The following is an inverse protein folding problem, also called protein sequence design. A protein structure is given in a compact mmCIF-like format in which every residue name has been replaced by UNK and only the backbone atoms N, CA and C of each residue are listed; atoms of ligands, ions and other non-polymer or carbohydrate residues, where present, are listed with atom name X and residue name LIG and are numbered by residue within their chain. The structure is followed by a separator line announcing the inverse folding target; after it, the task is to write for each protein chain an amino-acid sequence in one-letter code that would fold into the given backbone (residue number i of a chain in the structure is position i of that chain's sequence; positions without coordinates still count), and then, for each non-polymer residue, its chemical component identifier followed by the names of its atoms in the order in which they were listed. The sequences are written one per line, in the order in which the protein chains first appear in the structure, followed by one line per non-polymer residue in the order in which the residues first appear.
data_IF_333427885946
#
_entry.id   IF_333427885946
#
_cell.length_a   1.000
_cell.length_b   1.000
_cell.length_c   1.000
_cell.angle_alpha   90.00
_cell.angle_beta   90.00
_cell.angle_gamma   90.00
#
_symmetry.space_group_name_H-M   'P 1'
#
loop_
_entity.id
_entity.type
_entity.pdbx_description
1 polymer ?
#
# COMPACT_ATOMS: atom_id res chain seq x y z
N UNK A 1 -73.00 22.31 17.91
CA UNK A 1 -71.22 21.79 17.73
C UNK A 1 -70.85 21.17 17.99
N UNK A 2 -70.91 20.46 19.54
CA UNK A 2 -69.69 19.45 19.77
C UNK A 2 -69.97 17.80 18.89
N UNK A 3 -70.86 17.77 18.26
CA UNK A 3 -70.98 16.60 17.21
C UNK A 3 -70.14 16.77 15.87
N UNK A 4 -69.86 18.02 15.20
CA UNK A 4 -68.74 18.11 14.26
C UNK A 4 -67.72 18.17 14.75
N UNK A 5 -67.21 18.48 16.04
CA UNK A 5 -65.79 18.18 16.21
C UNK A 5 -65.35 17.03 15.86
N UNK A 6 -66.15 16.44 16.72
CA UNK A 6 -66.20 14.85 17.35
C UNK A 6 -66.01 14.35 16.03
N UNK A 7 -66.59 14.23 14.49
CA UNK A 7 -66.60 13.54 13.28
C UNK A 7 -65.43 13.80 12.88
N UNK A 8 -64.81 15.34 12.93
CA UNK A 8 -63.53 15.68 12.19
C UNK A 8 -62.56 14.94 12.76
N UNK A 9 -62.30 14.56 14.15
CA UNK A 9 -61.05 14.43 14.79
C UNK A 9 -61.18 12.70 14.75
N UNK A 10 -62.28 12.22 14.39
CA UNK A 10 -62.64 10.72 14.16
C UNK A 10 -62.01 10.69 12.65
N UNK A 11 -62.13 11.54 11.46
CA UNK A 11 -61.82 11.49 10.23
C UNK A 11 -60.38 11.64 9.92
N UNK A 12 -59.88 12.79 11.28
CA UNK A 12 -58.49 12.90 11.09
C UNK A 12 -57.76 11.44 11.52
N UNK A 13 -57.91 10.66 12.97
CA UNK A 13 -56.96 9.59 13.21
C UNK A 13 -57.51 8.63 12.21
N UNK A 14 -58.38 8.20 11.68
CA UNK A 14 -58.41 7.52 10.09
C UNK A 14 -57.80 7.38 9.18
N UNK A 15 -57.44 9.02 8.70
CA UNK A 15 -56.31 9.29 7.89
C UNK A 15 -54.82 9.04 8.35
N UNK A 16 -54.54 9.15 9.27
CA UNK A 16 -53.52 8.84 10.81
C UNK A 16 -53.07 7.63 10.71
N UNK A 17 -54.12 6.68 10.54
CA UNK A 17 -53.80 5.02 10.08
C UNK A 17 -53.75 4.34 9.23
N UNK A 18 -54.10 5.17 8.08
CA UNK A 18 -53.66 4.52 7.35
C UNK A 18 -52.35 5.08 6.05
N UNK A 19 -51.36 5.31 6.92
CA UNK A 19 -50.10 4.77 6.89
C UNK A 19 -49.57 3.56 6.20
N UNK A 20 -49.65 3.18 4.80
CA UNK A 20 -49.05 1.91 4.35
C UNK A 20 -47.89 1.49 5.05
N UNK A 21 -47.56 0.92 6.09
CA UNK A 21 -46.06 0.65 6.94
C UNK A 21 -45.37 0.15 5.50
N UNK A 22 -44.80 1.02 4.89
CA UNK A 22 -43.67 0.28 4.12
C UNK A 22 -42.28 -0.24 4.59
N UNK A 23 -42.35 -1.70 5.17
CA UNK A 23 -41.48 -2.09 5.83
C UNK A 23 -40.20 -1.70 4.47
N UNK A 24 -38.96 -0.74 5.03
CA UNK A 24 -38.08 -0.61 4.39
C UNK A 24 -37.47 -1.79 4.29
N UNK A 25 -37.26 -2.27 3.51
CA UNK A 25 -36.55 -3.76 2.95
C UNK A 25 -35.07 -3.92 3.69
N UNK A 26 -34.51 -3.88 4.78
CA UNK A 26 -33.10 -4.30 5.23
C UNK A 26 -31.94 -4.77 4.22
N UNK A 27 -31.74 -4.00 3.71
CA UNK A 27 -30.84 -4.65 2.61
C UNK A 27 -29.78 -5.62 3.11
N UNK A 28 -29.20 -5.17 4.24
CA UNK A 28 -28.01 -5.74 5.02
C UNK A 28 -28.03 -7.11 4.73
N UNK A 29 -29.30 -6.99 6.03
CA UNK A 29 -30.02 -8.16 7.24
C UNK A 29 -31.03 -9.26 6.12
N UNK A 30 -31.15 -8.77 5.29
CA UNK A 30 -32.37 -9.44 4.29
C UNK A 30 -31.75 -10.72 4.09
N UNK A 31 -32.24 -12.04 3.49
CA UNK A 31 -31.49 -13.25 3.08
C UNK A 31 -31.75 -13.05 1.84
N UNK A 32 -30.82 -13.00 0.83
CA UNK A 32 -30.93 -12.74 -0.63
C UNK A 32 -32.32 -14.33 -1.11
N UNK A 33 -32.14 -15.46 -0.86
CA UNK A 33 -32.73 -16.44 -1.49
C UNK A 33 -34.27 -16.20 -0.96
N UNK A 34 -34.74 -15.56 0.02
CA UNK A 34 -36.09 -15.12 0.53
C UNK A 34 -36.69 -13.53 -0.03
N UNK A 35 -36.11 -12.94 -0.92
CA UNK A 35 -36.03 -11.77 -1.53
C UNK A 35 -36.94 -11.60 -2.57
N UNK A 36 -37.60 -10.89 -3.40
CA UNK A 36 -38.69 -10.86 -4.97
C UNK A 36 -37.11 -10.22 -5.79
N UNK A 37 -38.05 -10.37 -7.31
CA UNK A 37 -36.23 -9.89 -8.23
C UNK A 37 -36.76 -8.21 -7.82
N UNK A 38 -37.70 -8.00 -7.92
CA UNK A 38 -37.42 -6.17 -7.62
C UNK A 38 -37.41 -5.54 -6.46
N UNK A 39 -37.36 -6.34 -5.22
CA UNK A 39 -36.65 -6.08 -3.69
C UNK A 39 -35.14 -6.48 -3.82
N UNK A 40 -34.89 -7.57 -4.87
CA UNK A 40 -33.45 -7.72 -5.12
C UNK A 40 -32.73 -6.57 -5.91
N UNK A 41 -33.47 -6.11 -7.03
CA UNK A 41 -32.83 -4.79 -7.78
C UNK A 41 -32.83 -3.32 -6.94
N UNK A 42 -33.73 -3.57 -6.13
CA UNK A 42 -33.74 -2.15 -5.17
C UNK A 42 -32.34 -2.39 -4.41
N UNK A 43 -32.14 -3.92 -3.85
CA UNK A 43 -31.18 -3.93 -2.74
C UNK A 43 -29.68 -3.69 -3.41
N UNK A 44 -30.06 -4.11 -4.65
CA UNK A 44 -28.36 -4.15 -5.19
C UNK A 44 -27.86 -2.82 -5.24
N UNK A 45 -29.13 -1.44 -5.72
CA UNK A 45 -28.95 -0.63 -6.20
C UNK A 45 -28.70 0.48 -4.89
N UNK A 46 -29.53 0.07 -3.89
CA UNK A 46 -29.03 0.62 -2.24
C UNK A 46 -27.66 0.37 -1.95
N UNK A 47 -27.41 -0.60 -1.75
CA UNK A 47 -25.82 -1.19 -1.80
C UNK A 47 -25.09 -0.43 -2.40
N UNK A 48 -25.31 -0.27 -3.38
CA UNK A 48 -24.08 0.52 -4.33
C UNK A 48 -24.57 1.89 -4.33
N UNK A 49 -24.86 2.55 -3.69
CA UNK A 49 -25.29 3.96 -3.57
C UNK A 49 -24.41 3.73 -2.48
N UNK A 50 -24.91 2.76 -0.99
CA UNK A 50 -24.04 3.29 0.47
C UNK A 50 -22.17 2.80 -0.03
N UNK A 51 -22.27 2.02 -1.07
CA UNK A 51 -20.76 2.13 -1.06
C UNK A 51 -20.09 3.34 -1.72
N UNK A 52 -20.81 4.09 -2.95
CA UNK A 52 -20.25 5.00 -3.25
C UNK A 52 -20.02 6.31 -2.36
N UNK A 53 -20.87 6.40 -1.40
CA UNK A 53 -20.78 7.42 -0.30
C UNK A 53 -19.96 7.50 0.48
N UNK A 54 -19.48 6.09 0.87
CA UNK A 54 -18.40 5.53 1.67
C UNK A 54 -16.62 5.86 0.91
N UNK A 55 -17.13 5.71 -0.73
CA UNK A 55 -15.70 6.07 -1.44
C UNK A 55 -14.61 7.04 -1.67
N UNK A 56 -15.86 8.16 -1.38
CA UNK A 56 -14.54 9.45 -1.70
C UNK A 56 -13.68 9.29 -0.17
N UNK A 57 -14.36 9.12 0.95
CA UNK A 57 -13.73 9.60 1.83
C UNK A 57 -12.89 8.25 2.37
N UNK A 58 -13.32 7.19 1.81
CA UNK A 58 -12.45 6.02 2.69
C UNK A 58 -10.78 6.09 1.29
N UNK A 59 -10.91 6.58 0.15
CA UNK A 59 -9.74 7.14 -0.56
C UNK A 59 -9.27 8.18 -0.08
N UNK A 60 -9.88 9.31 0.77
CA UNK A 60 -9.12 10.34 1.17
C UNK A 60 -8.19 9.74 2.62
N UNK A 61 -9.20 8.92 3.30
CA UNK A 61 -8.26 8.00 4.38
C UNK A 61 -7.35 7.53 3.97
N UNK A 62 -7.38 6.70 2.84
CA UNK A 62 -5.53 5.92 2.13
C UNK A 62 -4.86 6.45 2.25
N UNK A 63 -4.96 7.72 1.63
CA UNK A 63 -3.99 8.83 1.43
C UNK A 63 -3.92 9.56 2.49
N UNK A 64 -4.32 10.12 2.83
CA UNK A 64 -3.79 10.76 4.51
C UNK A 64 -3.34 9.42 5.72
N UNK A 65 -3.59 8.38 5.27
CA UNK A 65 -2.49 7.38 6.11
C UNK A 65 -1.56 7.14 5.27
N UNK A 66 -1.11 7.00 3.94
CA UNK A 66 -0.13 7.12 3.60
C UNK A 66 0.94 8.29 3.43
N UNK A 67 0.32 9.87 3.68
CA UNK A 67 0.94 11.06 4.32
C UNK A 67 1.71 10.69 6.00
N UNK A 68 0.68 10.40 6.88
CA UNK A 68 1.07 9.97 7.62
C UNK A 68 1.82 8.99 8.18
N UNK A 69 2.26 7.87 7.44
CA UNK A 69 3.38 6.78 7.08
C UNK A 69 4.91 7.56 6.77
N UNK A 70 4.66 7.96 5.96
CA UNK A 70 5.54 9.28 5.24
C UNK A 70 6.21 10.45 6.23
N UNK A 71 5.17 10.49 7.00
CA UNK A 71 5.63 11.86 8.45
C UNK A 71 6.68 11.26 9.47
N UNK A 72 6.18 9.77 9.36
CA UNK A 72 6.64 8.83 10.68
C UNK A 72 7.82 8.65 10.36
N UNK A 73 8.29 7.69 9.05
CA UNK A 73 9.09 7.92 8.47
C UNK A 73 10.10 9.16 8.18
N UNK A 74 10.04 9.76 7.91
CA UNK A 74 11.07 11.21 7.97
C UNK A 74 11.28 11.48 9.93
N UNK A 75 10.17 11.38 10.60
CA UNK A 75 10.50 12.11 12.27
C UNK A 75 12.14 10.28 12.31
N UNK A 76 11.43 9.25 11.91
CA UNK A 76 12.66 8.15 12.45
C UNK A 76 13.44 8.16 12.02
N UNK A 77 13.72 9.01 10.61
CA UNK A 77 15.28 9.42 9.80
C UNK A 77 15.60 10.35 10.57
N UNK A 78 15.15 11.82 11.09
CA UNK A 78 15.87 12.76 11.69
C UNK A 78 16.02 12.49 13.13
N UNK A 79 15.39 11.44 13.97
CA UNK A 79 15.31 11.02 15.37
C UNK A 79 16.95 10.31 15.24
N UNK A 80 17.20 9.73 13.93
CA UNK A 80 18.65 8.74 14.05
C UNK A 80 19.79 9.49 13.94
N UNK A 81 19.43 10.54 12.63
CA UNK A 81 20.67 11.65 12.48
C UNK A 81 20.83 12.53 14.19
N UNK A 82 20.26 13.05 14.34
CA UNK A 82 19.92 13.27 15.87
C UNK A 82 20.69 12.58 17.07
N UNK A 83 20.66 11.24 17.03
CA UNK A 83 21.08 10.34 17.88
C UNK A 83 22.41 10.48 17.45
N UNK A 84 23.08 10.36 15.88
CA UNK A 84 24.59 9.88 15.30
C UNK A 84 25.04 11.55 15.68
N UNK A 85 24.39 12.63 15.43
CA UNK A 85 25.19 13.78 16.12
C UNK A 85 25.62 14.08 17.68
N UNK A 86 24.43 13.46 18.51
CA UNK A 86 24.73 13.47 19.74
C UNK A 86 25.55 12.87 20.26
N UNK A 87 26.17 11.65 19.52
CA UNK A 87 27.61 10.41 19.59
C UNK A 87 28.54 11.30 19.32
N UNK A 88 28.72 12.18 18.34
CA UNK A 88 29.82 12.82 17.68
C UNK A 88 29.92 14.02 18.87
N UNK A 89 28.83 14.69 19.11
CA UNK A 89 29.46 15.72 20.27
C UNK A 89 29.64 15.44 21.66
N UNK A 90 29.16 14.56 21.87
CA UNK A 90 29.78 13.56 23.46
C UNK A 90 31.18 13.39 22.85
N UNK A 91 31.71 12.98 21.71
CA UNK A 91 32.88 12.47 22.09
C UNK A 91 33.97 13.55 21.60
N UNK A 92 33.39 14.58 21.00
CA UNK A 92 34.18 15.79 20.87
C UNK A 92 34.39 16.40 22.09
N UNK A 93 33.25 16.59 23.23
CA UNK A 93 33.45 17.32 24.55
C UNK A 93 34.43 16.48 25.23
N UNK A 94 34.38 14.91 25.07
CA UNK A 94 35.38 14.28 25.71
C UNK A 94 37.10 14.60 25.35
N UNK A 95 37.40 14.92 23.67
CA UNK A 95 38.12 14.91 23.26
C UNK A 95 38.78 16.67 23.77
N UNK A 96 37.85 17.87 23.68
CA UNK A 96 38.66 18.77 24.15
C UNK A 96 38.93 18.94 26.04
N UNK A 97 37.70 18.32 26.48
CA UNK A 97 38.00 17.92 27.99
C UNK A 97 39.75 17.22 28.80
N UNK A 98 40.11 16.30 27.57
CA UNK A 98 41.10 15.58 27.74
C UNK A 98 42.60 16.46 27.08
N UNK A 99 42.45 17.10 25.86
CA UNK A 99 43.21 18.19 25.45
C UNK A 99 43.46 19.41 26.48
N UNK A 100 42.01 19.89 27.29
CA UNK A 100 41.76 20.93 27.95
C UNK A 100 42.99 20.86 29.77
N UNK A 101 42.94 19.31 29.89
CA UNK A 101 43.32 19.07 30.94
C UNK A 101 44.49 18.71 31.09
N UNK A 102 45.65 18.51 29.40
CA UNK A 102 46.36 17.96 29.25
C UNK A 102 46.98 19.67 29.16
N UNK A 103 46.62 20.60 28.42
CA UNK A 103 46.90 22.14 28.55
C UNK A 103 47.03 22.62 30.37
N UNK A 104 46.48 22.75 30.76
CA UNK A 104 46.49 22.60 32.08
C UNK A 104 47.68 22.28 33.27
N UNK A 105 47.86 21.21 32.85
CA UNK A 105 49.41 20.05 33.48
C UNK A 105 50.31 20.68 33.10
N UNK A 106 50.67 21.11 31.24
CA UNK A 106 51.49 21.45 30.70
C UNK A 106 52.17 22.76 31.13
N UNK A 107 50.95 23.78 31.60
CA UNK A 107 51.38 24.90 32.34
C UNK A 107 51.78 25.30 33.55
N UNK A 108 51.25 23.74 34.36
CA UNK A 108 51.51 23.75 35.60
C UNK A 108 53.09 23.35 36.15
N UNK A 109 53.39 22.32 35.33
CA UNK A 109 54.52 21.73 34.81
C UNK A 109 55.63 23.17 34.51
N UNK A 110 55.30 24.20 34.04
CA UNK A 110 55.74 24.97 33.67
C UNK A 110 55.99 26.41 34.51
N UNK A 111 55.10 26.52 35.45
CA UNK A 111 54.67 27.14 36.69
C UNK A 111 56.42 27.31 37.75
N UNK A 112 56.09 25.63 37.92
CA UNK A 112 56.46 24.83 38.84
C UNK A 112 58.00 24.74 38.59
N UNK A 113 58.63 25.02 37.22
CA UNK A 113 59.67 25.19 36.63
C UNK A 113 60.24 26.38 36.94
N UNK A 114 59.14 27.41 36.38
CA UNK A 114 59.44 28.65 36.58
C UNK A 114 59.82 29.20 38.04
N UNK A 115 59.30 28.76 38.91
CA UNK A 115 59.63 29.08 39.97
C UNK A 115 60.47 28.38 41.15
N UNK A 116 61.23 27.42 40.50
CA UNK A 116 62.17 26.77 41.62
C UNK A 116 63.42 27.99 40.39
N UNK A 117 63.79 28.13 39.63
CA UNK A 117 64.52 28.82 38.94
C UNK A 117 64.22 30.16 39.54
N UNK A 118 63.10 31.08 39.91
CA UNK A 118 63.20 32.03 40.48
C UNK A 118 63.93 31.68 41.58
N UNK A 119 63.75 30.72 42.52
CA UNK A 119 64.07 30.83 44.17
C UNK A 119 65.06 29.67 44.00
N UNK A 120 66.20 28.90 43.41
CA UNK A 120 67.33 28.52 42.93
C UNK A 120 68.08 29.24 42.26
N UNK A 121 67.85 30.01 41.45
CA UNK A 121 68.66 31.42 41.02
C UNK A 121 68.68 32.66 41.37
N UNK A 122 69.29 33.05 42.25
CA UNK A 122 68.99 34.48 42.59
C UNK A 122 68.74 35.30 41.04
N UNK A 123 67.85 36.10 41.09
CA UNK A 123 67.11 36.58 39.83
C UNK A 123 68.05 38.16 39.36
N UNK A 124 68.27 38.26 40.56
CA UNK A 124 69.87 39.84 40.79
C UNK A 124 70.98 38.90 40.41
N UNK A 125 71.40 38.27 40.48
CA UNK A 125 72.99 37.73 40.22
C UNK A 125 72.38 37.41 38.38
N UNK A 126 71.52 36.47 38.36
CA UNK A 126 71.75 36.03 37.25
C UNK A 126 71.22 37.77 35.95
N UNK A 127 70.74 38.55 36.47
CA UNK A 127 71.24 39.73 35.82
C UNK A 127 72.32 40.46 35.95
N UNK A 128 73.16 40.71 36.94
CA UNK A 128 74.78 40.70 37.33
C UNK A 128 75.55 40.20 36.73
N UNK A 129 75.81 38.89 36.56
CA UNK A 129 76.61 38.21 35.96
C UNK A 129 76.16 37.86 34.43
N UNK A 130 74.99 38.42 34.11
CA UNK A 130 74.80 37.90 32.20
C UNK A 130 75.87 39.38 31.62
N UNK A 131 76.43 39.26 30.52
CA UNK A 131 77.26 39.46 29.86
C UNK A 131 76.64 40.69 29.32
N UNK A 132 75.12 40.14 29.01
CA UNK A 132 73.92 41.42 28.28
C UNK A 132 72.60 41.21 29.22
N UNK A 133 72.04 42.29 29.83
CA UNK A 133 71.17 42.80 30.86
C UNK A 133 70.01 42.75 29.55
N UNK A 134 70.26 42.92 28.21
CA UNK A 134 68.85 42.92 27.12
C UNK A 134 68.60 41.20 27.16
N UNK A 135 69.23 40.53 27.49
CA UNK A 135 69.39 38.58 26.73
C UNK A 135 68.19 38.40 27.80
N UNK A 136 68.21 38.86 29.43
CA UNK A 136 67.68 38.16 30.52
C UNK A 136 65.82 38.79 30.55
N UNK A 137 66.27 40.24 30.18
CA UNK A 137 64.83 40.85 29.98
C UNK A 137 63.73 40.14 28.34
N UNK A 138 65.00 39.95 27.90
CA UNK A 138 64.58 38.84 26.47
C UNK A 138 63.95 37.59 27.09
N UNK A 139 64.18 36.65 27.87
CA UNK A 139 64.20 35.54 28.43
C UNK A 139 62.76 35.57 29.04
N UNK A 140 62.76 36.65 30.06
CA UNK A 140 61.21 36.81 30.68
C UNK A 140 60.50 37.38 30.04
N UNK A 141 59.93 38.10 28.81
CA UNK A 141 59.64 38.24 28.24
C UNK A 141 59.11 37.55 27.39
N UNK A 142 59.83 36.32 27.22
CA UNK A 142 59.25 35.05 26.46
C UNK A 142 58.74 34.44 26.84
N UNK A 143 58.69 33.97 28.38
CA UNK A 143 58.70 33.13 29.20
C UNK A 143 57.13 33.73 29.68
N UNK A 144 56.67 34.96 29.87
CA UNK A 144 55.44 35.83 29.75
C UNK A 144 54.43 35.58 28.45
N UNK A 145 55.08 35.33 27.70
CA UNK A 145 54.24 35.41 26.45
C UNK A 145 54.10 33.92 26.22
N UNK A 146 55.22 33.19 26.89
CA UNK A 146 54.53 31.66 26.52
C UNK A 146 53.43 31.33 27.54
N UNK A 147 53.45 31.76 29.08
CA UNK A 147 52.61 31.40 30.08
C UNK A 147 50.87 31.74 29.37
N UNK A 148 51.10 33.42 28.68
CA UNK A 148 50.07 33.63 28.44
C UNK A 148 49.11 33.24 27.08
N UNK A 149 50.15 32.32 26.55
CA UNK A 149 49.65 31.39 25.45
C UNK A 149 48.83 30.53 25.51
N UNK A 150 49.63 29.57 26.73
CA UNK A 150 48.97 28.38 27.42
C UNK A 150 47.83 29.22 27.75
N UNK A 151 47.84 30.33 28.60
CA UNK A 151 46.44 30.88 29.05
C UNK A 151 45.50 30.63 28.06
N UNK A 152 45.35 31.31 27.00
CA UNK A 152 44.90 31.41 26.37
C UNK A 152 44.06 30.24 25.11
N UNK A 153 44.59 29.43 25.29
CA UNK A 153 44.74 28.08 24.74
C UNK A 153 43.66 27.32 25.65
N UNK A 154 44.25 27.37 27.14
CA UNK A 154 42.64 26.73 27.72
C UNK A 154 41.93 27.79 28.04
N UNK A 155 41.71 28.83 27.78
CA UNK A 155 40.43 29.64 27.78
C UNK A 155 39.56 29.41 26.43
N UNK A 156 40.70 29.08 25.32
CA UNK A 156 40.00 28.68 24.18
C UNK A 156 39.05 27.14 24.02
N UNK A 157 39.96 26.49 24.52
CA UNK A 157 39.42 24.86 25.24
C UNK A 157 38.07 25.05 25.56
N UNK A 158 38.12 26.09 26.55
CA UNK A 158 36.72 26.35 27.98
C UNK A 158 35.99 26.42 27.10
N UNK A 159 36.06 27.73 26.50
CA UNK A 159 34.86 28.31 25.54
C UNK A 159 34.43 27.09 24.43
N UNK A 160 35.07 26.14 23.55
CA UNK A 160 34.77 24.82 22.89
C UNK A 160 33.59 24.40 23.49
N UNK A 161 33.92 23.81 24.97
CA UNK A 161 33.41 23.02 25.82
C UNK A 161 32.25 23.74 25.90
N UNK A 162 32.12 24.93 26.59
CA UNK A 162 30.58 25.16 26.93
C UNK A 162 29.61 25.41 25.68
N UNK A 163 30.24 25.63 24.42
CA UNK A 163 29.83 25.54 23.20
C UNK A 163 29.22 24.31 22.42
N UNK A 164 30.07 23.63 22.34
CA UNK A 164 30.05 22.24 22.64
C UNK A 164 29.10 20.86 23.43
N UNK A 165 28.36 21.88 24.60
CA UNK A 165 27.80 21.24 25.73
C UNK A 165 26.14 22.29 25.72
N UNK A 166 26.16 23.32 25.06
CA UNK A 166 25.29 23.66 24.92
C UNK A 166 24.47 23.82 23.40
N UNK A 167 25.42 22.88 22.55
CA UNK A 167 24.67 22.30 21.04
C UNK A 167 23.85 20.99 21.39
N UNK A 168 24.78 20.31 22.79
CA UNK A 168 24.29 18.90 23.33
C UNK A 168 22.87 19.65 24.01
N UNK A 169 22.83 20.18 24.41
CA UNK A 169 21.52 20.64 25.39
C UNK A 169 20.67 20.86 24.28
N UNK A 170 20.81 21.82 23.06
CA UNK A 170 20.01 21.88 21.97
C UNK A 170 19.26 20.99 21.53
N UNK A 171 20.35 19.73 21.30
CA UNK A 171 19.84 18.58 20.42
C UNK A 171 19.60 17.62 20.97
N UNK A 172 19.63 17.59 22.39
CA UNK A 172 18.63 16.88 23.35
C UNK A 172 17.42 17.06 23.45
N UNK A 173 17.35 18.11 23.81
CA UNK A 173 15.79 18.75 23.58
C UNK A 173 15.13 19.02 22.14
N UNK A 174 15.60 18.85 21.31
CA UNK A 174 15.24 18.75 20.03
C UNK A 174 14.36 17.21 19.92
N UNK A 175 15.51 15.96 20.04
CA UNK A 175 14.98 14.78 19.86
C UNK A 175 14.15 14.51 20.58
N UNK A 176 13.63 14.70 21.83
CA UNK A 176 13.20 14.56 22.99
C UNK A 176 11.51 15.50 22.16
N UNK A 177 11.40 16.61 21.84
CA UNK A 177 10.41 17.15 21.14
C UNK A 177 10.09 16.31 19.85
N UNK A 178 10.74 15.73 19.11
CA UNK A 178 10.65 15.16 17.95
C UNK A 178 10.24 13.63 18.56
N UNK A 179 10.37 12.72 19.44
CA UNK A 179 10.17 11.43 19.51
C UNK A 179 8.60 11.62 20.44
N UNK A 180 8.32 12.37 21.13
CA UNK A 180 7.19 12.87 21.46
C UNK A 180 5.83 13.14 20.32
N UNK A 181 6.83 14.04 19.15
CA UNK A 181 5.75 14.13 17.98
C UNK A 181 5.49 12.54 16.94
N UNK A 182 7.05 11.59 17.03
CA UNK A 182 6.72 10.48 16.77
C UNK A 182 5.72 9.60 17.37
N UNK A 183 5.67 9.77 18.61
CA UNK A 183 4.62 9.04 19.50
C UNK A 183 3.40 9.15 18.47
N UNK A 184 2.88 10.19 18.97
CA UNK A 184 1.83 11.27 18.49
C UNK A 184 1.20 10.50 16.83
N UNK A 185 2.59 11.05 16.04
CA UNK A 185 1.61 10.45 14.60
C UNK A 185 1.84 9.01 14.40
N UNK A 186 2.52 8.40 15.35
CA UNK A 186 2.36 6.75 14.95
C UNK A 186 0.77 6.81 16.20
N UNK A 187 0.15 7.00 16.73
CA UNK A 187 -1.23 6.33 17.44
C UNK A 187 -1.89 6.81 16.59
N UNK A 188 -1.99 8.37 15.47
CA UNK A 188 -2.97 9.13 14.23
C UNK A 188 -2.87 7.65 13.57
N UNK A 189 -1.69 7.26 13.33
CA UNK A 189 -1.59 6.40 11.86
C UNK A 189 -1.73 4.84 12.26
N UNK A 190 -1.93 4.17 13.55
CA UNK A 190 -2.38 3.60 14.01
C UNK A 190 -3.91 3.11 13.70
N UNK A 191 -4.77 4.43 14.45
CA UNK A 191 -5.70 4.73 14.62
C UNK A 191 -6.56 4.72 13.21
N UNK A 192 -5.83 5.65 12.45
CA UNK A 192 -6.35 6.01 10.50
C UNK A 192 -6.18 4.39 9.70
N UNK A 193 -4.76 3.63 10.51
CA UNK A 193 -4.87 2.20 9.44
C UNK A 193 -6.02 1.39 9.91
N UNK A 194 -6.34 1.35 11.23
CA UNK A 194 -7.73 0.37 12.22
C UNK A 194 -9.11 1.01 11.20
N UNK A 195 -9.07 2.16 11.07
CA UNK A 195 -10.64 2.99 10.55
C UNK A 195 -10.62 2.46 8.92
N UNK A 196 -9.54 2.50 8.30
CA UNK A 196 -9.40 2.21 6.94
C UNK A 196 -9.43 0.70 6.49
N UNK A 197 -9.22 -0.29 7.16
CA UNK A 197 -9.25 -1.63 7.66
C UNK A 197 -10.72 -2.25 7.82
N UNK A 198 -11.63 -1.41 8.65
CA UNK A 198 -13.22 -1.50 9.21
C UNK A 198 -13.96 -1.25 7.86
N UNK A 199 -13.66 -0.24 7.39
CA UNK A 199 -14.41 0.62 6.06
C UNK A 199 -14.03 -0.13 5.12
N UNK A 200 -12.85 -0.88 4.83
CA UNK A 200 -12.72 -1.80 3.62
C UNK A 200 -13.04 -2.97 4.09
N UNK A 201 -13.11 -3.71 5.14
CA UNK A 201 -14.18 -4.87 5.46
C UNK A 201 -15.49 -4.84 5.68
N UNK A 202 -15.91 -3.38 5.79
CA UNK A 202 -17.65 -3.12 5.39
C UNK A 202 -18.24 -3.32 4.22
N UNK A 203 -16.96 -2.49 3.25
CA UNK A 203 -17.24 -2.35 1.48
C UNK A 203 -17.27 -3.52 1.39
N UNK A 204 -16.41 -4.86 1.84
CA UNK A 204 -16.05 -6.50 0.98
C UNK A 204 -17.46 -6.79 1.22
N UNK A 205 -17.95 -6.61 2.39
CA UNK A 205 -19.05 -6.85 2.81
C UNK A 205 -20.64 -6.87 2.03
N UNK A 206 -20.36 -5.64 1.30
CA UNK A 206 -21.83 -4.82 0.87
C UNK A 206 -21.59 -5.46 -0.27
N UNK A 207 -19.93 -5.53 -0.59
CA UNK A 207 -20.21 -6.32 -2.33
C UNK A 207 -20.26 -7.77 -2.32
N UNK A 208 -20.03 -8.50 -1.54
CA UNK A 208 -20.59 -9.47 -1.28
C UNK A 208 -22.24 -9.62 -1.08
N UNK A 209 -23.02 -9.32 -0.67
CA UNK A 209 -24.01 -9.18 -0.80
C UNK A 209 -25.10 -8.73 -1.93
N UNK A 210 -24.19 -7.85 -2.49
CA UNK A 210 -24.41 -7.19 -3.94
C UNK A 210 -24.12 -8.50 -5.18
N UNK A 211 -23.59 -9.00 -4.80
CA UNK A 211 -22.90 -10.47 -5.84
C UNK A 211 -24.10 -11.18 -5.87
N UNK A 212 -24.43 -11.80 -4.05
CA UNK A 212 -25.21 -12.37 -3.77
C UNK A 212 -26.54 -12.52 -4.31
N UNK A 213 -27.34 -11.13 -4.18
CA UNK A 213 -28.91 -10.71 -4.86
C UNK A 213 -28.76 -10.98 -6.62
N UNK A 214 -27.41 -10.43 -6.97
CA UNK A 214 -27.17 -10.89 -8.34
C UNK A 214 -27.52 -12.23 -8.76
N UNK A 215 -26.81 -13.22 -7.77
CA UNK A 215 -26.57 -14.79 -8.07
C UNK A 215 -28.36 -15.17 -8.08
N UNK A 216 -28.52 -14.98 -7.27
CA UNK A 216 -30.03 -15.43 -6.89
C UNK A 216 -31.26 -14.73 -7.95
N UNK A 217 -31.13 -13.58 -8.82
CA UNK A 217 -31.73 -12.98 -9.89
C UNK A 217 -31.28 -13.70 -10.76
N UNK A 218 -30.19 -14.57 -10.98
CA UNK A 218 -29.72 -15.14 -12.44
C UNK A 218 -30.03 -16.41 -12.03
N UNK A 219 -30.29 -17.17 -10.75
CA UNK A 219 -30.78 -18.67 -10.81
C UNK A 219 -32.43 -18.37 -10.75
N UNK A 220 -33.21 -17.11 -10.63
CA UNK A 220 -34.43 -17.07 -10.83
C UNK A 220 -35.11 -17.03 -11.74
N UNK A 221 -34.18 -16.78 -12.74
CA UNK A 221 -34.31 -16.68 -14.28
C UNK A 221 -33.98 -18.25 -15.02
N UNK A 222 -33.93 -19.29 -14.05
CA UNK A 222 -33.92 -20.37 -14.51
C UNK A 222 -33.10 -21.22 -15.74
N UNK A 223 -31.87 -20.38 -15.49
CA UNK A 223 -31.41 -20.20 -16.92
C UNK A 223 -30.11 -21.70 -16.56
N UNK A 224 -30.60 -22.55 -17.77
CA UNK A 224 -29.29 -23.66 -17.87
C UNK A 224 -27.71 -23.19 -17.19
N UNK A 225 -27.18 -23.74 -16.47
CA UNK A 225 -25.88 -23.06 -16.33
C UNK A 225 -24.76 -24.21 -16.81
N UNK A 226 -25.16 -25.15 -18.09
CA UNK A 226 -24.73 -26.30 -18.49
C UNK A 226 -25.24 -26.42 -20.11
N UNK A 227 -24.72 -25.93 -21.19
CA UNK A 227 -24.73 -25.89 -22.55
C UNK A 227 -25.20 -27.87 -22.93
N UNK A 228 -25.04 -28.30 -21.65
CA UNK A 228 -24.69 -30.16 -22.31
C UNK A 228 -26.58 -31.13 -21.89
N UNK A 229 -26.98 -29.77 -20.60
CA UNK A 229 -28.52 -30.21 -20.61
C UNK A 229 -29.07 -29.26 -21.84
N UNK A 230 -28.72 -28.54 -22.48
CA UNK A 230 -29.10 -28.17 -23.75
C UNK A 230 -28.79 -29.04 -24.97
N UNK A 231 -30.49 -30.16 -24.79
CA UNK A 231 -29.86 -31.13 -25.92
C UNK A 231 -30.28 -30.92 -27.68
N UNK A 232 -30.37 -29.40 -27.53
CA UNK A 232 -30.55 -28.76 -28.83
C UNK A 232 -29.48 -27.16 -29.13
N UNK A 233 -28.94 -27.31 -28.71
CA UNK A 233 -28.39 -26.04 -28.71
C UNK A 233 -29.18 -24.75 -28.46
N UNK A 234 -28.54 -23.42 -28.48
CA UNK A 234 -29.70 -22.33 -28.91
C UNK A 234 -30.02 -22.31 -30.29
N UNK A 235 -30.81 -22.91 -30.85
CA UNK A 235 -31.34 -22.86 -31.73
C UNK A 235 -32.53 -21.49 -31.96
N UNK A 236 -32.13 -20.39 -33.15
CA UNK A 236 -32.66 -19.38 -33.07
C UNK A 236 -33.87 -19.75 -33.69
N UNK A 237 -35.58 -19.09 -33.11
CA UNK A 237 -36.85 -18.99 -33.65
C UNK A 237 -37.10 -17.95 -34.85
N UNK A 238 -35.67 -17.54 -35.11
CA UNK A 238 -35.97 -16.60 -36.39
C UNK A 238 -35.44 -17.17 -37.64
N UNK A 239 -36.75 -17.35 -38.97
CA UNK A 239 -36.80 -17.65 -40.01
C UNK A 239 -35.12 -17.36 -40.67
N UNK A 240 -34.32 -18.75 -40.92
CA UNK A 240 -34.87 -19.91 -41.51
C UNK A 240 -35.04 -20.84 -40.31
N UNK A 241 -34.51 -20.96 -39.37
CA UNK A 241 -34.31 -22.06 -38.70
C UNK A 241 -35.45 -22.49 -38.22
N UNK A 242 -36.50 -21.86 -37.49
CA UNK A 242 -37.79 -22.48 -37.10
C UNK A 242 -38.90 -21.66 -37.70
N UNK A 243 -39.80 -21.82 -38.38
CA UNK A 243 -41.06 -21.13 -38.69
C UNK A 243 -42.76 -21.73 -37.82
N UNK A 244 -43.15 -21.08 -37.30
CA UNK A 244 -44.69 -21.65 -36.08
C UNK A 244 -45.17 -21.78 -37.33
N UNK A 245 -46.03 -21.71 -39.05
CA UNK A 245 -46.22 -22.49 -39.37
C UNK A 245 -48.13 -21.62 -39.79
N UNK A 246 -47.85 -20.77 -39.15
CA UNK A 246 -48.87 -19.65 -39.01
C UNK A 246 -48.48 -18.45 -39.18
N UNK A 247 -49.40 -17.29 -39.65
CA UNK A 247 -49.18 -16.24 -39.52
C UNK A 247 -50.58 -15.21 -39.32
N UNK A 248 -50.45 -13.65 -38.83
CA UNK A 248 -49.65 -13.60 -38.08
C UNK A 248 -48.74 -14.41 -37.09
N UNK A 249 -47.71 -14.31 -36.32
CA UNK A 249 -46.85 -14.69 -35.17
C UNK A 249 -46.14 -13.62 -34.51
N UNK A 250 -46.18 -13.62 -33.08
CA UNK A 250 -45.51 -12.98 -32.50
C UNK A 250 -44.39 -13.72 -31.34
N UNK A 251 -43.01 -13.29 -31.53
CA UNK A 251 -41.88 -14.40 -31.02
C UNK A 251 -41.34 -13.36 -29.81
N UNK A 252 -41.02 -13.65 -28.75
CA UNK A 252 -40.18 -12.92 -27.83
C UNK A 252 -38.79 -13.80 -27.42
N UNK A 253 -37.35 -12.92 -27.97
CA UNK A 253 -36.30 -13.45 -27.95
C UNK A 253 -35.45 -13.22 -27.00
N UNK A 254 -35.26 -14.32 -26.43
CA UNK A 254 -33.81 -14.21 -25.36
C UNK A 254 -32.45 -14.34 -25.92
N UNK A 255 -31.17 -13.75 -26.14
CA UNK A 255 -30.05 -13.79 -26.30
C UNK A 255 -29.88 -14.55 -25.39
N UNK A 256 -28.85 -16.08 -25.65
CA UNK A 256 -29.02 -16.71 -24.24
C UNK A 256 -27.71 -16.26 -22.70
N UNK A 257 -27.71 -16.79 -22.18
CA UNK A 257 -26.62 -17.04 -20.96
C UNK A 257 -25.49 -16.17 -21.42
N UNK A 258 -25.11 -14.56 -20.80
CA UNK A 258 -24.13 -14.31 -20.97
C UNK A 258 -23.30 -14.94 -20.41
N UNK A 259 -22.40 -15.35 -21.04
CA UNK A 259 -21.02 -16.43 -20.77
C UNK A 259 -20.00 -14.63 -20.40
N UNK A 260 -19.41 -14.75 -19.12
CA UNK A 260 -18.44 -13.94 -19.06
C UNK A 260 -17.34 -14.39 -19.94
N UNK A 261 -16.96 -13.06 -20.50
CA UNK A 261 -15.46 -13.36 -21.76
C UNK A 261 -14.49 -14.61 -21.49
N UNK A 262 -14.58 -15.42 -22.18
CA UNK A 262 -14.23 -16.74 -22.52
C UNK A 262 -14.43 -17.62 -23.68
N UNK A 263 -13.71 -18.41 -24.03
CA UNK A 263 -13.92 -19.14 -24.92
C UNK A 263 -14.49 -20.82 -24.26
N UNK A 264 -15.75 -20.73 -25.05
CA UNK A 264 -16.75 -22.58 -24.47
C UNK A 264 -16.02 -23.25 -25.71
N UNK A 265 -15.45 -24.56 -24.76
CA UNK A 265 -15.26 -25.82 -25.81
C UNK A 265 -15.95 -25.95 -26.89
N UNK A 266 -17.12 -25.78 -26.34
CA UNK A 266 -18.13 -26.60 -27.72
C UNK A 266 -18.46 -25.31 -28.40
N UNK A 267 -18.65 -24.49 -28.21
CA UNK A 267 -18.82 -23.15 -28.89
C UNK A 267 -17.93 -22.92 -30.28
N UNK A 268 -16.76 -23.04 -29.75
CA UNK A 268 -15.57 -23.14 -30.45
C UNK A 268 -15.66 -23.94 -31.59
N UNK A 269 -15.79 -25.52 -31.04
CA UNK A 269 -15.93 -26.50 -31.68
C UNK A 269 -16.89 -26.32 -32.91
N UNK A 270 -18.77 -26.11 -32.44
CA UNK A 270 -19.52 -25.64 -33.73
C UNK A 270 -19.09 -24.67 -34.53
N UNK A 271 -18.37 -23.73 -34.63
CA UNK A 271 -17.89 -22.34 -35.19
C UNK A 271 -16.75 -23.08 -35.99
N UNK A 272 -15.82 -23.99 -35.69
CA UNK A 272 -14.57 -24.71 -36.24
C UNK A 272 -15.58 -25.76 -37.50
N UNK A 273 -16.41 -26.37 -36.86
CA UNK A 273 -17.47 -27.27 -38.02
C UNK A 273 -17.91 -26.56 -38.58
N UNK A 274 -18.55 -25.28 -38.42
CA UNK A 274 -19.15 -24.25 -39.60
C UNK A 274 -18.28 -23.47 -39.60
N UNK A 275 -16.55 -23.86 -41.15
CA UNK A 275 -15.83 -23.68 -41.46
C UNK A 275 -15.30 -22.26 -40.86
N UNK A 276 -15.26 -21.70 -39.60
CA UNK A 276 -14.70 -20.52 -39.39
C UNK A 276 -13.26 -20.92 -38.66
N UNK A 277 -11.90 -20.09 -39.03
CA UNK A 277 -10.87 -19.95 -38.92
C UNK A 277 -10.47 -20.06 -37.40
N UNK A 278 -9.44 -20.11 -36.48
CA UNK A 278 -9.01 -20.24 -34.92
C UNK A 278 -9.12 -17.93 -34.90
N UNK A 279 -8.88 -17.70 -35.92
CA UNK A 279 -8.88 -16.23 -35.60
C UNK A 279 -10.05 -15.67 -35.57
N UNK A 280 -10.50 -16.24 -36.08
CA UNK A 280 -12.58 -15.84 -36.37
C UNK A 280 -13.10 -16.49 -35.05
N UNK A 281 -12.51 -17.34 -34.69
CA UNK A 281 -13.18 -18.56 -33.11
C UNK A 281 -12.57 -17.47 -32.15
N UNK A 282 -11.68 -16.69 -32.05
CA UNK A 282 -10.80 -16.29 -30.99
C UNK A 282 -11.66 -14.49 -31.08
N UNK A 283 -12.02 -13.97 -32.08
CA UNK A 283 -12.22 -12.70 -32.21
C UNK A 283 -13.90 -13.19 -31.63
N UNK A 284 -14.50 -13.86 -31.90
CA UNK A 284 -15.99 -13.88 -31.51
C UNK A 284 -16.05 -14.33 -29.98
N UNK A 285 -14.81 -14.87 -28.91
CA UNK A 285 -15.00 -15.14 -28.10
C UNK A 285 -14.24 -14.04 -27.34
N UNK A 286 -13.16 -13.29 -27.55
CA UNK A 286 -12.35 -12.43 -26.90
C UNK A 286 -12.32 -10.96 -27.25
N UNK A 287 -13.12 -10.75 -28.33
CA UNK A 287 -13.77 -9.18 -28.83
C UNK A 287 -12.20 -8.37 -28.81
N UNK A 288 -10.70 -9.52 -29.11
CA UNK A 288 -9.47 -8.71 -28.54
C UNK A 288 -8.36 -8.71 -30.55
N UNK A 289 -7.91 -8.08 -30.68
CA UNK A 289 -7.12 -7.75 -31.63
C UNK A 289 -5.43 -9.35 -31.41
N UNK A 290 -5.50 -9.81 -32.35
CA UNK A 290 -4.83 -10.88 -32.65
C UNK A 290 -3.05 -10.57 -32.68
N UNK A 291 -2.55 -10.04 -31.96
CA UNK A 291 -1.18 -9.90 -31.65
C UNK A 291 -0.27 -10.96 -32.34
N UNK A 292 0.16 -10.37 -33.47
CA UNK A 292 1.62 -11.54 -34.08
C UNK A 292 2.67 -10.72 -33.43
N UNK A 293 3.99 -11.69 -33.28
CA UNK A 293 5.06 -11.64 -33.18
C UNK A 293 5.75 -11.48 -31.68
N UNK A 294 4.80 -12.20 -30.85
CA UNK A 294 5.54 -12.54 -29.32
C UNK A 294 6.65 -13.83 -29.94
N UNK A 295 7.62 -13.72 -28.80
CA UNK A 295 9.27 -14.53 -28.95
C UNK A 295 8.43 -15.70 -28.66
N UNK A 296 8.83 -17.31 -29.79
CA UNK A 296 8.51 -18.26 -29.51
C UNK A 296 9.43 -18.47 -29.24
N UNK A 297 10.68 -18.57 -28.89
CA UNK A 297 12.13 -18.98 -28.01
C UNK A 297 12.14 -18.42 -26.97
N UNK A 298 11.33 -18.57 -26.28
CA UNK A 298 11.27 -18.65 -24.36
C UNK A 298 11.16 -19.91 -23.79
N UNK A 299 12.36 -20.22 -22.62
CA UNK A 299 12.69 -21.97 -22.64
C UNK A 299 12.10 -21.49 -20.93
N UNK A 300 11.73 -21.98 -20.35
CA UNK A 300 10.82 -22.44 -19.54
C UNK A 300 11.77 -24.15 -18.68
N UNK A 301 12.36 -23.53 -17.54
CA UNK A 301 12.68 -24.86 -16.98
C UNK A 301 11.36 -25.79 -15.88
N UNK A 302 10.94 -26.57 -16.00
CA UNK A 302 9.43 -27.45 -15.66
C UNK A 302 10.12 -28.21 -14.66
N UNK A 303 9.58 -28.26 -13.68
CA UNK A 303 9.79 -29.26 -12.77
C UNK A 303 8.35 -29.46 -11.70
N UNK A 304 8.16 -30.80 -11.64
CA UNK A 304 7.34 -31.56 -11.15
C UNK A 304 7.56 -33.10 -11.22
N UNK A 305 6.32 -33.58 -10.40
CA UNK A 305 5.74 -35.13 -10.47
C UNK A 305 4.95 -35.10 -10.37
N UNK A 306 4.33 -36.09 -11.52
CA UNK A 306 2.99 -36.71 -11.76
C UNK A 306 2.08 -37.52 -11.10
N UNK A 307 0.66 -37.67 -11.17
CA UNK A 307 0.48 -38.96 -10.24
C UNK A 307 0.82 -39.91 -10.33
N UNK A 308 1.49 -40.23 -11.36
CA UNK A 308 2.31 -41.85 -11.34
C UNK A 308 3.89 -41.76 -10.97
N UNK A 309 3.98 -40.83 -9.75
CA UNK A 309 5.03 -41.54 -9.41
C UNK A 309 6.74 -40.33 -10.44
N UNK A 310 6.35 -40.04 -11.66
CA UNK A 310 7.48 -39.47 -12.50
C UNK A 310 7.81 -38.34 -11.96
N UNK A 311 8.91 -38.29 -11.91
CA UNK A 311 9.54 -36.50 -11.79
C UNK A 311 10.22 -35.96 -13.15
N UNK A 312 10.36 -34.72 -13.39
CA UNK A 312 10.76 -34.17 -14.84
C UNK A 312 11.44 -33.04 -14.06
N UNK A 313 12.37 -32.84 -14.69
CA UNK A 313 13.61 -31.80 -14.10
C UNK A 313 14.15 -31.02 -15.79
N UNK A 314 13.31 -30.52 -16.18
CA UNK A 314 13.61 -30.26 -17.78
C UNK A 314 13.18 -29.07 -18.61
N UNK A 315 14.53 -28.59 -19.70
CA UNK A 315 14.11 -27.11 -19.80
C UNK A 315 13.49 -27.65 -21.28
N UNK A 316 12.17 -26.86 -21.36
CA UNK A 316 11.29 -26.98 -22.18
C UNK A 316 10.93 -25.16 -22.86
N UNK A 317 10.61 -25.66 -24.61
CA UNK A 317 10.53 -24.23 -24.90
C UNK A 317 8.62 -24.52 -24.32
N UNK A 318 8.37 -23.34 -23.97
CA UNK A 318 7.11 -22.56 -23.87
C UNK A 318 5.94 -23.15 -24.50
N UNK A 319 5.99 -22.96 -26.30
CA UNK A 319 5.23 -23.66 -27.05
C UNK A 319 4.70 -25.06 -26.98
N UNK A 320 6.07 -25.42 -26.76
CA UNK A 320 5.45 -27.02 -26.47
C UNK A 320 5.48 -27.46 -25.27
N UNK A 321 5.61 -26.93 -24.22
CA UNK A 321 4.52 -27.04 -22.77
C UNK A 321 3.20 -26.63 -22.93
N UNK A 322 3.13 -25.79 -23.51
CA UNK A 322 1.43 -25.47 -23.38
C UNK A 322 0.73 -26.37 -24.19
N UNK A 323 1.12 -26.86 -25.08
CA UNK A 323 0.84 -27.88 -25.89
C UNK A 323 -0.21 -28.75 -24.98
N UNK A 324 0.66 -29.57 -24.29
CA UNK A 324 0.68 -30.94 -23.58
C UNK A 324 -0.32 -30.12 -21.97
N UNK A 325 -0.59 -29.46 -22.05
CA UNK A 325 -1.48 -29.12 -21.08
C UNK A 325 -3.32 -29.25 -21.48
N UNK A 326 -3.66 -30.24 -22.11
CA UNK A 326 -4.50 -30.72 -22.62
C UNK A 326 -5.68 -30.17 -22.07
N UNK A 327 -6.02 -28.89 -22.38
CA UNK A 327 -7.39 -28.11 -22.12
C UNK A 327 -8.49 -28.56 -23.03
N UNK A 328 -8.20 -29.28 -24.42
CA UNK A 328 -8.82 -29.84 -25.58
C UNK A 328 -9.04 -31.19 -25.80
N UNK A 329 -9.95 -32.21 -26.33
CA UNK A 329 -10.07 -32.99 -26.42
C UNK A 329 -9.34 -33.78 -27.69
N UNK A 330 -8.23 -34.59 -27.75
CA UNK A 330 -7.36 -35.00 -28.81
C UNK A 330 -8.21 -35.55 -29.93
N UNK A 331 -9.24 -35.69 -30.17
CA UNK A 331 -10.45 -35.77 -31.09
C UNK A 331 -10.93 -34.77 -32.20
N UNK A 332 -10.30 -33.18 -31.69
CA UNK A 332 -10.94 -32.29 -32.24
C UNK A 332 -9.61 -31.92 -33.61
N UNK A 333 -9.70 -32.36 -34.75
CA UNK A 333 -9.33 -32.28 -35.62
C UNK A 333 -9.84 -31.15 -37.37
N UNK A 334 -10.88 -30.96 -36.65
CA UNK A 334 -11.67 -29.64 -38.04
C UNK A 334 -10.81 -28.34 -38.22
N UNK A 335 -10.21 -28.29 -39.14
CA UNK A 335 -10.00 -26.83 -39.97
C UNK A 335 -9.16 -26.30 -39.43
N UNK A 336 -7.85 -26.53 -38.90
CA UNK A 336 -6.95 -25.91 -37.95
C UNK A 336 -7.12 -25.66 -36.59
N UNK A 337 -8.22 -26.24 -36.12
CA UNK A 337 -8.62 -26.12 -34.70
C UNK A 337 -7.36 -26.59 -33.48
N UNK A 338 -6.40 -27.46 -34.22
CA UNK A 338 -4.84 -27.86 -33.80
C UNK A 338 -4.39 -26.64 -33.02
N UNK A 339 -4.43 -25.47 -33.75
CA UNK A 339 -4.33 -24.03 -33.48
C UNK A 339 -4.81 -23.62 -32.32
N UNK A 340 -5.94 -23.85 -31.84
CA UNK A 340 -6.72 -23.41 -30.74
C UNK A 340 -6.41 -24.41 -29.25
N UNK A 341 -5.55 -25.41 -29.90
CA UNK A 341 -4.92 -26.05 -28.39
C UNK A 341 -3.74 -25.03 -28.04
N UNK A 342 -3.32 -23.74 -28.60
CA UNK A 342 -1.78 -23.17 -28.20
C UNK A 342 -2.30 -21.39 -27.42
N UNK A 343 -4.13 -21.63 -27.15
CA UNK A 343 -4.40 -20.19 -26.05
C UNK A 343 -5.69 -20.88 -25.47
#
# INVERSE_FOLDING_TARGET
MIFVFILIFLLSIWHLTSGINVLAVDCLNINPNTVSAGDADFCMTELENIKKQYAPAQEKNKQDLAKLQSKLNDLNKRITVMTTLLKNLESNISKREKESSYAQKILGEKAVGQYIDIRLYDPVMSIISASDALEVFRIIKIREKVADADRKTIEKYSEEIINLKNDKLSLEKNKLLLASLQKQVSEDTKFLAGEVAKVDTYLATLSAKQQSFLAQKLESLGLSRSAYNMKGGCSSDINPFKSPGFSPAFAFFSFGVPNRVGMNQFGAKGRAEANQDYEEILRAYYNADITRGYSTGITINVVGTNEFGQSFNENWNIEDYVKHVYEMPTSWTAKDSAALKRY
#
